data_IF_908267893910
#
_entry.id   IF_908267893910
#
_cell.length_a   1.000
_cell.length_b   1.000
_cell.length_c   1.000
_cell.angle_alpha   90.00
_cell.angle_beta   90.00
_cell.angle_gamma   90.00
#
_symmetry.space_group_name_H-M   'P 1'
#
loop_
_entity.id
_entity.type
_entity.pdbx_description
1 polymer ?
#
# COMPACT_ATOMS: atom_id res chain seq x y z
N UNK A 1 -27.22 -8.64 2.63
CA UNK A 1 -27.55 -7.57 3.90
C UNK A 1 -26.27 -6.51 4.34
N UNK A 2 -26.98 -5.31 4.68
CA UNK A 2 -26.66 -4.06 4.90
C UNK A 2 -25.33 -4.17 6.03
N UNK A 3 -24.25 -3.79 5.67
CA UNK A 3 -23.39 -3.74 6.92
C UNK A 3 -23.62 -2.26 7.93
N UNK A 4 -23.63 -2.90 9.34
CA UNK A 4 -23.95 -1.46 10.28
C UNK A 4 -22.79 -0.36 9.99
N UNK A 5 -23.63 1.13 10.11
CA UNK A 5 -22.90 2.08 10.27
C UNK A 5 -22.46 2.23 11.59
N UNK A 6 -21.09 2.46 11.68
CA UNK A 6 -21.02 3.64 13.18
C UNK A 6 -21.00 4.38 12.98
N UNK A 7 -21.24 5.22 14.87
CA UNK A 7 -21.32 6.84 14.77
C UNK A 7 -19.97 7.34 14.82
N UNK A 8 -20.13 8.54 14.07
CA UNK A 8 -18.85 9.77 13.11
C UNK A 8 -17.99 9.76 14.20
N UNK A 9 -16.48 9.40 14.39
CA UNK A 9 -15.37 9.67 15.34
C UNK A 9 -14.48 10.32 14.21
N UNK A 10 -14.14 11.97 14.78
CA UNK A 10 -12.78 11.49 14.04
C UNK A 10 -11.25 11.57 14.32
N UNK A 11 -11.03 10.78 13.96
CA UNK A 11 -9.57 9.81 13.91
C UNK A 11 -8.50 10.60 12.92
N UNK A 12 -7.64 11.26 13.54
CA UNK A 12 -6.50 11.76 12.99
C UNK A 12 -5.85 10.64 12.33
N UNK A 13 -5.34 10.26 11.15
CA UNK A 13 -3.59 8.97 10.75
C UNK A 13 -3.07 9.92 10.51
N UNK A 14 -2.43 9.60 11.64
CA UNK A 14 -0.95 9.82 11.52
C UNK A 14 0.00 9.14 10.83
N UNK A 15 0.47 8.93 9.48
CA UNK A 15 1.23 8.25 9.40
C UNK A 15 3.13 8.63 9.77
N UNK A 16 3.29 8.01 11.34
CA UNK A 16 4.50 8.25 11.89
C UNK A 16 4.74 6.42 11.93
N UNK A 17 6.16 6.44 10.58
CA UNK A 17 6.88 5.29 11.18
C UNK A 17 7.96 5.54 12.12
N UNK A 18 7.74 5.95 12.86
CA UNK A 18 8.62 5.99 14.67
C UNK A 18 9.47 4.75 15.02
N UNK A 19 10.75 4.45 14.20
CA UNK A 19 11.72 3.31 14.50
C UNK A 19 12.21 3.57 16.05
N UNK A 20 11.62 2.77 16.99
CA UNK A 20 12.82 2.90 18.35
C UNK A 20 14.01 2.30 18.24
N UNK A 21 14.83 3.61 18.31
CA UNK A 21 16.17 3.57 18.71
C UNK A 21 16.03 3.91 19.98
N UNK A 22 16.70 2.44 20.94
CA UNK A 22 16.57 2.78 22.29
C UNK A 22 18.20 3.30 22.35
N UNK A 23 18.55 4.79 22.50
CA UNK A 23 19.38 5.09 23.65
C UNK A 23 19.10 5.98 24.43
N UNK A 24 19.51 5.63 25.42
CA UNK A 24 19.43 6.40 26.90
C UNK A 24 20.28 7.58 26.55
N UNK A 25 19.96 8.76 26.81
CA UNK A 25 20.89 9.93 27.98
C UNK A 25 19.58 10.91 27.96
N UNK A 26 19.77 12.00 28.44
CA UNK A 26 19.73 12.98 29.15
C UNK A 26 18.13 14.27 28.45
N UNK A 27 18.08 14.68 29.59
CA UNK A 27 17.10 15.54 30.10
C UNK A 27 17.76 17.19 28.95
N UNK A 28 16.84 18.26 28.60
CA UNK A 28 16.49 19.50 28.73
C UNK A 28 15.85 19.85 27.25
N UNK A 29 14.72 20.84 27.15
CA UNK A 29 14.83 21.86 26.37
C UNK A 29 13.35 21.65 25.64
N UNK A 30 12.36 21.96 26.07
CA UNK A 30 11.12 22.62 25.37
C UNK A 30 11.23 23.56 24.45
N UNK A 31 11.19 23.34 23.25
CA UNK A 31 11.73 25.17 22.19
C UNK A 31 10.49 24.31 20.83
N UNK A 32 9.07 25.13 21.15
CA UNK A 32 8.26 25.38 20.57
C UNK A 32 9.14 25.95 18.69
N UNK A 33 8.91 25.06 17.57
CA UNK A 33 9.13 25.41 16.74
C UNK A 33 8.03 25.54 15.49
N UNK A 34 6.93 26.10 15.90
CA UNK A 34 6.15 26.43 14.63
C UNK A 34 6.87 26.94 13.28
N UNK A 35 6.29 25.90 12.46
CA UNK A 35 6.46 26.55 11.20
C UNK A 35 7.28 26.33 10.02
N UNK A 36 7.68 24.79 9.77
CA UNK A 36 7.82 24.12 8.10
C UNK A 36 6.72 23.77 7.86
N UNK A 37 5.67 24.33 6.72
CA UNK A 37 4.54 23.36 6.32
C UNK A 37 5.51 22.54 4.96
N UNK A 38 5.94 22.10 4.97
CA UNK A 38 6.87 20.95 3.89
C UNK A 38 5.69 20.46 3.16
N UNK A 39 5.31 20.74 2.21
CA UNK A 39 4.50 20.47 1.12
C UNK A 39 5.19 19.21 0.21
N UNK A 40 4.34 18.29 0.18
CA UNK A 40 5.14 17.09 -0.71
C UNK A 40 4.56 17.78 -2.39
N UNK A 41 5.78 18.51 -3.13
CA UNK A 41 5.10 18.27 -4.52
C UNK A 41 5.10 17.06 -5.02
N UNK A 42 3.62 16.74 -5.47
CA UNK A 42 2.47 16.15 -6.00
C UNK A 42 2.73 16.16 -7.56
N UNK A 43 3.53 15.58 -8.32
CA UNK A 43 3.78 15.43 -9.59
C UNK A 43 2.28 14.91 -9.86
N UNK A 44 1.23 15.24 -10.58
CA UNK A 44 -0.01 15.00 -11.21
C UNK A 44 -0.81 14.16 -10.50
N UNK A 45 -1.92 15.10 -10.38
CA UNK A 45 -3.17 14.39 -9.45
C UNK A 45 -4.00 14.42 -10.54
N UNK A 46 -4.45 13.44 -10.80
CA UNK A 46 -5.60 12.95 -11.25
C UNK A 46 -6.78 12.03 -10.91
N UNK A 47 -7.75 12.44 -11.39
CA UNK A 47 -9.20 11.67 -10.73
C UNK A 47 -9.28 10.59 -11.94
N UNK A 48 -9.22 9.18 -11.71
CA UNK A 48 -9.86 8.02 -12.65
C UNK A 48 -11.70 8.22 -12.70
N UNK A 49 -11.88 7.95 -14.10
CA UNK A 49 -13.09 7.59 -14.62
C UNK A 49 -13.80 7.07 -13.62
N UNK A 50 -15.53 7.40 -12.84
CA UNK A 50 -15.98 6.09 -12.37
C UNK A 50 -16.33 5.02 -12.61
N UNK A 51 -16.75 4.85 -14.17
CA UNK A 51 -16.75 3.61 -14.63
C UNK A 51 -15.91 2.67 -15.40
N UNK A 52 -15.13 1.93 -14.65
CA UNK A 52 -13.81 0.76 -15.01
C UNK A 52 -13.51 0.63 -16.25
N UNK A 53 -13.27 1.81 -16.97
CA UNK A 53 -12.51 1.32 -17.96
C UNK A 53 -10.99 1.45 -18.09
N UNK A 54 -10.81 -0.06 -17.40
CA UNK A 54 -9.26 -0.35 -16.62
C UNK A 54 -8.45 0.01 -17.29
N UNK A 55 -7.86 1.07 -16.72
CA UNK A 55 -6.65 1.96 -17.37
C UNK A 55 -4.90 1.05 -17.11
N UNK A 56 -4.44 0.53 -18.09
CA UNK A 56 -3.64 -0.48 -17.70
C UNK A 56 -2.19 0.47 -17.58
N UNK A 57 -1.68 0.81 -16.00
CA UNK A 57 -0.66 1.68 -16.16
C UNK A 57 -0.90 2.82 -14.63
N UNK A 58 -0.17 3.72 -14.60
CA UNK A 58 -0.12 4.43 -13.04
C UNK A 58 -1.05 5.50 -13.37
N UNK A 59 -2.18 5.79 -12.20
CA UNK A 59 -2.90 6.69 -12.56
C UNK A 59 -2.32 8.14 -11.59
N UNK A 60 -1.09 8.11 -10.55
CA UNK A 60 -0.62 8.84 -9.40
C UNK A 60 0.77 8.57 -8.89
N UNK A 61 1.20 9.69 -9.17
CA UNK A 61 2.67 9.74 -8.57
C UNK A 61 2.72 10.63 -7.25
N UNK A 62 3.40 10.39 -6.18
CA UNK A 62 3.92 10.96 -5.30
C UNK A 62 5.19 11.43 -5.03
N UNK A 63 6.04 12.39 -4.55
CA UNK A 63 7.12 12.77 -4.03
C UNK A 63 7.52 13.10 -3.12
N UNK A 64 7.92 12.64 -1.99
CA UNK A 64 8.54 13.05 -0.76
C UNK A 64 9.82 13.54 -0.95
N UNK A 65 10.73 14.68 -0.93
CA UNK A 65 11.94 15.10 -1.11
C UNK A 65 12.69 14.57 0.53
N UNK A 66 12.32 15.20 1.17
CA UNK A 66 13.06 14.41 2.37
C UNK A 66 13.66 13.79 2.86
N UNK A 67 12.70 12.28 2.75
CA UNK A 67 12.91 11.64 2.84
C UNK A 67 13.46 10.49 1.30
N UNK A 68 12.97 11.39 0.46
CA UNK A 68 13.43 10.80 -0.82
C UNK A 68 13.10 9.67 -1.58
N UNK A 69 11.51 9.47 -1.03
CA UNK A 69 10.46 8.48 -1.27
C UNK A 69 9.71 9.02 -2.44
N UNK A 70 9.70 7.81 -3.48
CA UNK A 70 8.36 7.55 -5.03
C UNK A 70 7.26 7.04 -4.69
N UNK A 71 6.12 7.67 -4.09
CA UNK A 71 4.48 6.59 -4.06
C UNK A 71 4.36 6.07 -5.49
N UNK A 72 4.65 5.20 -6.26
CA UNK A 72 3.80 5.17 -7.84
C UNK A 72 2.16 3.97 -7.14
N UNK A 73 1.43 4.83 -7.93
CA UNK A 73 -0.25 4.34 -7.47
C UNK A 73 -0.46 3.71 -8.75
N UNK A 74 -0.66 2.53 -9.01
CA UNK A 74 -0.98 1.59 -10.21
C UNK A 74 -2.44 1.29 -10.27
N UNK A 75 -3.22 1.40 -11.67
CA UNK A 75 -4.50 1.41 -12.03
C UNK A 75 -4.87 0.07 -12.04
N UNK A 76 -6.24 -0.08 -12.44
CA UNK A 76 -6.33 -1.64 -12.29
C UNK A 76 -6.13 -2.35 -13.53
N UNK A 77 -6.01 -3.75 -13.91
CA UNK A 77 -7.32 -4.54 -13.24
C UNK A 77 -6.57 -4.64 -11.65
N UNK A 78 -7.53 -4.83 -10.84
CA UNK A 78 -7.39 -6.08 -9.47
C UNK A 78 -8.02 -6.95 -9.51
N UNK A 79 -7.27 -8.23 -8.98
CA UNK A 79 -7.62 -9.53 -9.01
C UNK A 79 -8.70 -9.86 -7.71
N UNK A 80 -8.73 -9.02 -7.14
CA UNK A 80 -9.98 -9.27 -6.08
C UNK A 80 -10.44 -8.00 -6.00
N UNK A 81 -11.64 -7.97 -5.78
CA UNK A 81 -13.11 -7.25 -5.40
C UNK A 81 -13.38 -7.17 -3.85
N UNK A 82 -12.44 -6.42 -3.31
CA UNK A 82 -13.02 -6.24 -1.48
C UNK A 82 -13.80 -4.87 -1.63
N UNK A 83 -14.84 -5.51 -0.32
CA UNK A 83 -15.79 -4.71 0.03
C UNK A 83 -15.06 -3.61 1.09
N UNK A 84 -15.37 -2.61 0.60
CA UNK A 84 -14.83 -1.34 1.11
C UNK A 84 -13.67 -1.09 0.57
N UNK A 85 -12.96 -1.23 -0.74
CA UNK A 85 -11.74 -0.96 -0.97
C UNK A 85 -11.75 0.54 -1.00
N UNK A 86 -10.86 0.96 -0.54
CA UNK A 86 -10.69 2.79 -0.46
C UNK A 86 -9.88 2.94 -1.78
N UNK A 87 -9.21 2.08 -2.69
CA UNK A 87 -8.55 2.38 -4.13
C UNK A 87 -9.80 2.46 -5.01
N UNK A 88 -10.92 1.83 -4.70
CA UNK A 88 -11.97 2.61 -5.81
C UNK A 88 -12.45 3.52 -5.21
N UNK A 89 -12.82 3.70 -4.05
CA UNK A 89 -13.50 4.57 -3.72
C UNK A 89 -13.14 6.05 -3.35
N UNK A 90 -11.67 6.43 -2.90
CA UNK A 90 -10.98 7.73 -3.25
C UNK A 90 -9.60 7.04 -4.13
N UNK A 91 -9.93 7.16 -5.72
CA UNK A 91 -8.96 6.91 -7.07
C UNK A 91 -7.68 8.21 -6.40
N UNK A 92 -7.54 9.01 -5.41
CA UNK A 92 -6.59 10.12 -5.02
C UNK A 92 -6.08 10.05 -3.62
N UNK A 93 -4.91 10.19 -3.65
CA UNK A 93 -4.49 9.94 -2.23
C UNK A 93 -4.55 10.93 -1.37
N UNK A 94 -5.18 10.47 0.03
CA UNK A 94 -6.29 10.89 0.67
C UNK A 94 -5.37 12.17 1.46
N UNK A 95 -4.29 12.55 1.27
CA UNK A 95 -3.35 13.28 1.64
C UNK A 95 -3.16 14.56 0.88
N UNK A 96 -3.68 14.93 -0.22
CA UNK A 96 -3.67 15.70 -1.09
C UNK A 96 -4.91 16.94 -0.67
N UNK A 97 -3.61 17.97 -0.41
CA UNK A 97 -4.96 19.42 -0.04
C UNK A 97 -5.57 20.00 -1.07
N UNK A 98 -4.95 19.76 -2.31
CA UNK A 98 -6.36 20.20 -3.48
C UNK A 98 -6.10 18.93 -4.57
N UNK A 99 -7.81 18.96 -4.95
CA UNK A 99 -8.21 17.65 -5.48
C UNK A 99 -8.28 18.53 -6.88
N UNK A 100 -7.41 18.27 -8.12
CA UNK A 100 -7.66 18.25 -9.24
C UNK A 100 -9.34 17.69 -10.02
N UNK A 101 -10.40 18.17 -10.26
CA UNK A 101 -11.09 17.37 -10.84
C UNK A 101 -11.21 17.00 -12.48
N UNK A 102 -9.75 17.35 -12.62
CA UNK A 102 -8.95 16.98 -14.23
C UNK A 102 -8.91 15.40 -14.49
N UNK A 103 -9.65 14.85 -15.19
CA UNK A 103 -9.52 13.20 -15.26
C UNK A 103 -8.63 12.98 -16.20
N UNK A 104 -7.59 12.40 -15.90
CA UNK A 104 -6.52 11.85 -17.37
C UNK A 104 -6.58 10.17 -17.10
N UNK A 105 -6.46 9.57 -18.04
CA UNK A 105 -6.10 8.46 -18.73
C UNK A 105 -4.62 7.74 -17.77
N UNK A 106 -4.63 6.58 -17.43
CA UNK A 106 -3.93 6.06 -16.42
C UNK A 106 -2.31 6.44 -17.81
N UNK A 107 -0.63 6.73 -17.33
CA UNK A 107 0.04 6.98 -17.85
C UNK A 107 1.23 5.49 -17.66
N UNK A 108 1.71 5.21 -18.72
CA UNK A 108 2.72 4.25 -18.81
C UNK A 108 4.11 4.38 -18.10
N UNK A 109 4.48 3.41 -18.15
CA UNK A 109 5.89 2.82 -16.99
C UNK A 109 7.31 4.09 -17.65
N UNK A 110 7.12 4.23 -18.80
CA UNK A 110 7.91 5.12 -19.61
C UNK A 110 7.14 6.66 -19.56
N UNK A 111 6.26 7.14 -19.23
CA UNK A 111 5.83 8.57 -19.02
C UNK A 111 6.37 8.34 -17.64
N UNK A 112 5.72 7.73 -16.47
CA UNK A 112 6.76 7.71 -15.18
C UNK A 112 8.22 7.72 -14.93
N UNK A 113 8.76 7.09 -15.60
CA UNK A 113 10.45 7.22 -15.93
C UNK A 113 10.56 8.40 -16.47
N UNK A 114 10.45 9.49 -17.45
CA UNK A 114 10.41 10.85 -17.88
C UNK A 114 9.86 11.34 -16.77
N UNK A 115 8.93 11.63 -16.02
CA UNK A 115 8.74 12.27 -15.07
C UNK A 115 9.30 12.30 -13.86
N UNK A 116 9.91 11.30 -13.58
CA UNK A 116 11.46 11.41 -12.34
C UNK A 116 12.54 11.28 -12.54
N UNK A 117 12.37 11.79 -13.71
CA UNK A 117 14.30 11.20 -14.58
C UNK A 117 15.13 12.30 -13.40
N UNK A 118 14.89 13.57 -12.84
CA UNK A 118 15.60 14.95 -12.34
C UNK A 118 15.28 14.69 -11.13
N UNK A 119 15.05 13.73 -10.20
CA UNK A 119 14.45 13.57 -8.76
C UNK A 119 14.97 13.16 -8.39
N UNK A 120 15.29 13.64 -6.81
CA UNK A 120 16.79 12.70 -5.84
C UNK A 120 15.90 11.54 -5.07
N UNK A 121 15.25 10.14 -5.42
CA UNK A 121 14.65 9.43 -4.47
C UNK A 121 15.48 8.30 -4.22
N UNK A 122 15.37 7.74 -3.27
CA UNK A 122 16.14 6.61 -3.27
C UNK A 122 15.16 5.14 -2.85
N UNK A 123 13.90 5.46 -2.81
CA UNK A 123 12.75 4.20 -2.31
C UNK A 123 11.87 4.44 -3.38
N UNK A 124 11.35 3.72 -3.39
CA UNK A 124 9.86 3.64 -4.72
C UNK A 124 8.96 2.82 -4.14
N UNK A 125 7.86 3.17 -3.48
CA UNK A 125 6.92 2.56 -3.01
C UNK A 125 5.62 2.35 -4.33
N UNK A 126 5.60 1.06 -4.91
CA UNK A 126 4.61 0.29 -5.67
C UNK A 126 3.03 0.03 -4.91
N UNK A 127 2.33 0.89 -4.71
CA UNK A 127 1.21 0.51 -4.72
C UNK A 127 -0.12 0.66 -5.43
N UNK A 128 -1.45 1.47 -5.25
CA UNK A 128 -2.67 1.05 -5.40
C UNK A 128 -3.68 -0.06 -5.83
N UNK A 129 -4.15 -0.38 -6.84
CA UNK A 129 -5.09 -1.23 -6.65
C UNK A 129 -4.16 -2.64 -6.71
N UNK A 130 -3.57 -3.77 -8.18
CA UNK A 130 -2.71 -4.47 -7.44
C UNK A 130 -1.75 -4.43 -8.52
N UNK A 131 -0.57 -4.53 -8.20
CA UNK A 131 0.87 -3.98 -8.73
C UNK A 131 1.27 -5.28 -9.43
N UNK A 132 0.94 -6.30 -9.38
CA UNK A 132 1.56 -7.53 -9.54
C UNK A 132 0.56 -7.94 -10.66
N UNK A 133 -0.73 -7.86 -10.88
CA UNK A 133 -1.37 -8.37 -12.19
C UNK A 133 -1.27 -7.05 -13.45
N UNK A 134 -0.62 -5.51 -13.10
CA UNK A 134 -0.92 -4.57 -13.90
C UNK A 134 0.91 -4.53 -14.88
N UNK A 135 0.65 -4.84 -16.10
CA UNK A 135 1.74 -4.64 -17.11
C UNK A 135 2.45 -3.88 -16.89
N UNK A 136 2.50 -2.85 -16.69
CA UNK A 136 3.70 -1.95 -16.52
C UNK A 136 4.26 -2.34 -15.14
N UNK A 137 3.70 -2.48 -14.33
CA UNK A 137 4.67 -2.76 -12.76
C UNK A 137 6.44 -3.73 -12.78
N UNK A 138 6.06 -4.61 -13.71
CA UNK A 138 7.94 -5.20 -13.99
C UNK A 138 8.73 -4.18 -14.44
N UNK A 139 8.13 -3.89 -16.01
CA UNK A 139 8.98 -3.08 -16.49
C UNK A 139 9.42 -1.89 -15.73
N UNK A 140 8.55 -0.87 -14.96
CA UNK A 140 9.13 0.37 -14.44
C UNK A 140 9.60 -0.32 -13.24
N UNK A 141 9.61 -1.28 -12.61
CA UNK A 141 10.15 -1.90 -11.02
C UNK A 141 11.57 -2.06 -11.55
N UNK A 142 11.89 -2.90 -12.34
CA UNK A 142 13.04 -3.18 -13.21
C UNK A 142 13.44 -2.09 -13.50
N UNK A 143 13.36 -0.59 -14.33
CA UNK A 143 13.91 -0.16 -14.12
C UNK A 143 14.09 0.89 -13.53
N UNK A 144 13.27 0.85 -12.41
CA UNK A 144 13.79 2.10 -11.26
C UNK A 144 14.91 1.40 -10.73
N UNK A 145 15.11 0.18 -10.85
CA UNK A 145 16.15 -0.01 -9.59
C UNK A 145 17.68 0.07 -10.62
N UNK A 146 17.34 -0.19 -12.00
CA UNK A 146 18.65 -0.39 -13.17
C UNK A 146 19.04 1.27 -13.68
N UNK A 147 17.79 2.29 -13.19
CA UNK A 147 18.63 3.37 -13.78
C UNK A 147 18.98 4.34 -12.53
N UNK A 148 17.93 4.17 -11.69
CA UNK A 148 18.32 4.67 -10.15
C UNK A 148 18.44 4.17 -9.22
N UNK A 149 18.96 2.84 -9.29
CA UNK A 149 19.48 2.49 -7.90
C UNK A 149 18.77 1.91 -6.86
N UNK A 150 17.59 2.29 -7.27
CA UNK A 150 16.20 2.60 -5.82
C UNK A 150 16.07 1.39 -5.18
N UNK A 151 15.84 1.68 -3.99
CA UNK A 151 15.24 0.65 -2.84
C UNK A 151 13.99 0.13 -2.93
N UNK A 152 12.75 -0.92 -3.69
CA UNK A 152 11.77 -1.03 -4.33
C UNK A 152 10.84 -1.89 -3.04
N UNK A 153 9.70 -0.99 -2.72
CA UNK A 153 8.75 -1.58 -2.17
C UNK A 153 7.61 -1.64 -2.72
N UNK A 154 7.22 -3.10 -2.43
CA UNK A 154 5.93 -3.24 -2.71
C UNK A 154 4.89 -3.93 -1.67
N UNK A 155 3.56 -2.98 -1.97
CA UNK A 155 2.18 -3.60 -1.48
C UNK A 155 1.75 -3.60 -2.06
N UNK A 156 1.04 -5.10 -2.05
CA UNK A 156 0.28 -5.99 -2.71
C UNK A 156 -0.56 -6.81 -1.72
N UNK A 157 -1.68 -7.22 -2.30
CA UNK A 157 -2.82 -8.76 -1.86
C UNK A 157 -2.01 -9.47 -1.47
N UNK A 158 -0.68 -10.05 -2.07
CA UNK A 158 0.03 -11.51 -2.15
C UNK A 158 -0.36 -12.29 -2.87
N UNK A 159 -1.22 -12.55 -3.62
CA UNK A 159 -2.08 -13.88 -4.78
C UNK A 159 -0.97 -13.91 -5.59
N UNK A 160 -0.94 -12.86 -6.50
CA UNK A 160 0.29 -13.23 -7.18
C UNK A 160 1.41 -12.93 -6.98
N UNK A 161 2.55 -13.99 -6.84
CA UNK A 161 3.56 -13.65 -6.97
C UNK A 161 4.68 -12.87 -7.69
N UNK A 162 5.53 -11.96 -7.13
CA UNK A 162 6.02 -10.89 -7.83
C UNK A 162 7.51 -11.50 -7.22
N UNK A 163 8.54 -11.40 -8.67
CA UNK A 163 9.73 -12.30 -8.67
C UNK A 163 11.00 -11.38 -7.74
N UNK A 164 11.48 -11.61 -6.87
CA UNK A 164 12.45 -10.91 -6.11
C UNK A 164 13.35 -10.00 -6.94
N UNK A 165 13.33 -10.34 -8.32
CA UNK A 165 14.36 -9.17 -8.81
C UNK A 165 14.09 -8.07 -8.87
N UNK A 166 12.82 -7.96 -9.01
CA UNK A 166 12.06 -5.97 -9.30
C UNK A 166 11.88 -5.78 -7.67
N UNK A 167 12.01 -6.38 -6.41
CA UNK A 167 11.38 -5.84 -5.31
C UNK A 167 12.42 -6.08 -4.28
N UNK A 168 12.85 -5.55 -3.31
CA UNK A 168 14.01 -5.51 -2.24
C UNK A 168 13.18 -5.28 -0.99
N UNK A 169 11.61 -5.01 -0.88
CA UNK A 169 10.71 -5.67 0.64
C UNK A 169 9.41 -5.68 -0.10
N UNK A 170 8.53 -6.55 0.77
CA UNK A 170 7.03 -6.58 0.41
C UNK A 170 6.30 -6.43 1.62
N UNK A 171 5.28 -5.58 1.29
CA UNK A 171 4.21 -5.50 2.27
C UNK A 171 2.76 -6.22 2.05
N UNK A 172 2.65 -7.48 2.22
CA UNK A 172 1.87 -8.53 1.96
C UNK A 172 0.18 -8.23 2.98
N UNK A 173 -0.83 -7.80 2.12
CA UNK A 173 -1.76 -7.24 3.03
C UNK A 173 -2.85 -8.68 2.96
N UNK A 174 -2.85 -9.52 4.24
CA UNK A 174 -3.25 -10.68 4.76
C UNK A 174 -5.24 -10.56 5.30
N UNK A 175 -6.00 -10.80 4.34
CA UNK A 175 -7.03 -10.47 4.11
C UNK A 175 -7.75 -11.17 4.99
N UNK A 176 -7.48 -12.27 5.42
CA UNK A 176 -7.69 -13.81 5.83
C UNK A 176 -7.07 -14.48 6.04
N UNK A 177 -7.37 -15.99 7.02
CA UNK A 177 -7.14 -17.18 7.58
C UNK A 177 -7.84 -17.53 6.74
N UNK A 178 -8.77 -18.02 7.06
CA UNK A 178 -10.10 -18.35 7.09
C UNK A 178 -10.95 -17.84 5.61
N UNK A 179 -10.62 -19.57 4.49
CA UNK A 179 -11.36 -19.29 3.54
C UNK A 179 -12.45 -18.69 3.24
N UNK A 180 -13.52 -19.06 4.31
CA UNK A 180 -14.34 -18.43 3.91
C UNK A 180 -15.05 -16.61 4.19
N UNK A 181 -14.27 -16.24 5.14
CA UNK A 181 -14.17 -15.09 5.34
C UNK A 181 -13.43 -14.02 3.99
N UNK A 182 -12.25 -14.92 4.04
CA UNK A 182 -11.76 -14.28 2.76
C UNK A 182 -12.25 -13.86 1.31
N UNK A 183 -12.78 -14.76 1.06
CA UNK A 183 -14.06 -14.95 -0.21
C UNK A 183 -15.63 -13.90 -0.01
N UNK A 184 -15.66 -13.92 1.26
CA UNK A 184 -16.89 -12.84 1.61
C UNK A 184 -16.01 -11.40 1.45
N UNK A 185 -14.78 -11.38 1.98
CA UNK A 185 -14.32 -9.66 2.12
C UNK A 185 -13.49 -9.93 0.48
N UNK A 186 -13.30 -10.76 -0.14
CA UNK A 186 -12.13 -10.15 -1.15
C UNK A 186 -13.07 -10.60 -2.53
N UNK A 187 -14.38 -11.44 -2.48
CA UNK A 187 -14.47 -11.68 -3.37
C UNK A 187 -13.58 -12.74 -4.90
N UNK A 188 -12.71 -13.36 -3.88
CA UNK A 188 -11.84 -14.73 -4.37
C UNK A 188 -11.78 -15.95 -3.58
N UNK A 189 -11.73 -16.96 -3.96
CA UNK A 189 -11.14 -18.11 -3.33
C UNK A 189 -9.54 -18.17 -3.40
N UNK A 190 -8.93 -18.79 -2.76
CA UNK A 190 -7.45 -19.10 -2.51
C UNK A 190 -6.44 -18.42 -1.47
N UNK A 191 -6.90 -18.35 -0.13
CA UNK A 191 -6.28 -17.70 0.76
C UNK A 191 -5.02 -18.01 0.90
N UNK A 192 -5.06 -19.56 1.07
CA UNK A 192 -3.54 -20.61 1.19
C UNK A 192 -2.36 -19.83 0.16
N UNK A 193 -3.19 -19.57 -1.07
CA UNK A 193 -2.15 -19.33 -2.20
C UNK A 193 -1.30 -17.94 -1.58
N UNK A 194 -1.99 -16.93 -0.71
CA UNK A 194 -1.65 -15.48 -0.33
C UNK A 194 -0.35 -16.45 0.58
N UNK A 195 -0.57 -17.04 1.57
CA UNK A 195 -0.08 -17.31 2.83
C UNK A 195 1.20 -18.33 2.37
N UNK A 196 1.46 -19.60 1.55
CA UNK A 196 2.43 -19.85 0.65
C UNK A 196 3.30 -18.27 0.09
N UNK A 197 2.58 -17.63 -0.60
CA UNK A 197 3.37 -16.67 -1.61
C UNK A 197 4.52 -15.44 0.10
N UNK A 198 3.56 -15.50 0.86
CA UNK A 198 3.90 -14.77 1.99
C UNK A 198 5.51 -15.52 2.44
N UNK A 199 5.62 -17.14 2.91
CA UNK A 199 6.49 -17.67 3.15
C UNK A 199 7.34 -17.56 1.78
N UNK A 200 7.57 -17.88 1.06
CA UNK A 200 7.85 -17.84 -0.17
C UNK A 200 8.65 -16.10 0.03
N UNK A 201 8.09 -15.55 -0.27
CA UNK A 201 9.05 -13.65 -0.17
C UNK A 201 9.89 -13.92 1.27
N UNK A 202 9.27 -14.73 2.33
CA UNK A 202 10.49 -14.51 3.42
C UNK A 202 12.06 -15.73 3.58
N UNK A 203 11.39 -16.75 2.64
CA UNK A 203 12.65 -17.52 2.25
C UNK A 203 13.42 -17.23 1.34
N UNK A 204 12.67 -16.09 0.43
CA UNK A 204 13.85 -15.41 -0.26
C UNK A 204 14.82 -14.24 -0.16
N UNK A 205 14.52 -13.74 1.25
CA UNK A 205 15.34 -13.28 1.97
C UNK A 205 15.04 -11.84 2.15
N UNK A 206 13.79 -10.91 1.61
CA UNK A 206 13.25 -10.21 1.34
C UNK A 206 12.85 -9.19 2.92
N UNK A 207 12.77 -7.73 2.43
CA UNK A 207 12.50 -7.55 3.78
C UNK A 207 10.66 -7.41 3.41
N UNK A 208 10.10 -8.17 4.77
CA UNK A 208 8.91 -8.71 4.80
C UNK A 208 8.06 -7.89 5.58
N UNK A 209 7.18 -7.72 5.88
CA UNK A 209 6.32 -7.30 6.06
C UNK A 209 4.69 -7.49 6.20
N UNK A 210 3.56 -7.82 7.43
CA UNK A 210 2.07 -7.45 6.76
C UNK A 210 1.53 -6.51 7.08
N UNK A 211 0.01 -5.89 6.66
CA UNK A 211 -0.86 -5.35 7.21
C UNK A 211 -2.16 -6.39 6.98
N UNK A 212 -3.26 -5.72 7.91
CA UNK A 212 -4.36 -6.44 7.85
C UNK A 212 -5.73 -5.49 7.97
N UNK A 213 -6.94 -5.38 8.14
CA UNK A 213 -7.95 -4.51 7.98
C UNK A 213 -9.03 -5.09 8.96
N UNK A 214 -8.78 -4.89 10.48
CA UNK A 214 -10.22 -5.11 11.15
C UNK A 214 -10.99 -4.22 10.84
N UNK A 215 -12.65 -5.53 10.45
CA UNK A 215 -13.64 -5.13 10.47
C UNK A 215 -14.58 -6.23 10.74
N UNK A 216 -15.13 -5.48 12.00
CA UNK A 216 -15.98 -5.60 12.80
C UNK A 216 -17.05 -6.32 12.17
N UNK A 217 -17.39 -7.52 13.10
CA UNK A 217 -18.12 -8.80 12.22
C UNK A 217 -17.86 -9.81 11.11
N UNK A 218 -16.37 -9.54 10.43
CA UNK A 218 -16.13 -10.11 9.36
C UNK A 218 -14.75 -10.28 9.56
N UNK A 219 -13.50 -9.51 9.22
CA UNK A 219 -12.60 -9.72 9.84
C UNK A 219 -12.11 -9.23 11.11
N UNK A 220 -13.06 -10.20 12.20
CA UNK A 220 -12.61 -9.52 13.63
C UNK A 220 -11.45 -10.15 14.72
N UNK A 221 -11.54 -9.93 15.92
CA UNK A 221 -10.58 -9.93 16.89
C UNK A 221 -10.00 -11.76 16.54
N UNK A 222 -10.97 -12.54 16.37
CA UNK A 222 -10.57 -13.98 15.86
C UNK A 222 -9.69 -14.36 14.94
N UNK A 223 -9.86 -13.18 13.74
CA UNK A 223 -9.49 -13.72 12.48
C UNK A 223 -8.39 -13.08 12.00
N UNK A 224 -7.93 -11.93 13.28
CA UNK A 224 -6.60 -11.44 13.20
C UNK A 224 -5.70 -11.69 14.12
N UNK A 225 -6.33 -12.62 14.94
CA UNK A 225 -5.31 -13.19 16.16
C UNK A 225 -4.70 -14.75 15.09
N UNK A 226 -5.86 -15.05 14.21
CA UNK A 226 -5.20 -16.36 13.70
C UNK A 226 -4.35 -15.71 12.58
N UNK A 227 -4.24 -14.57 11.82
CA UNK A 227 -3.20 -13.27 10.75
C UNK A 227 -2.11 -13.56 11.51
N UNK A 228 -2.30 -13.17 13.09
CA UNK A 228 -0.82 -12.69 13.76
C UNK A 228 -0.47 -13.99 14.16
N UNK A 229 -1.55 -15.14 14.71
CA UNK A 229 -0.54 -16.72 14.79
C UNK A 229 -0.11 -17.21 13.41
N UNK A 230 -0.21 -16.78 12.72
CA UNK A 230 0.64 -17.34 11.14
C UNK A 230 1.68 -16.95 10.52
N UNK A 231 1.67 -15.13 11.01
CA UNK A 231 2.79 -14.39 10.57
C UNK A 231 4.30 -14.94 11.73
N UNK A 232 3.92 -15.02 13.16
CA UNK A 232 4.20 -15.02 13.79
C UNK A 232 5.35 -16.81 13.98
N UNK A 233 4.44 -18.04 13.06
CA UNK A 233 4.87 -19.05 12.81
C UNK A 233 5.97 -19.00 11.79
N UNK A 234 5.78 -17.78 10.95
CA UNK A 234 6.88 -17.49 9.92
C UNK A 234 7.93 -16.90 10.61
N UNK A 235 8.23 -16.21 11.19
CA UNK A 235 9.00 -15.25 12.20
C UNK A 235 8.38 -14.19 12.93
N UNK A 236 8.45 -14.01 14.44
CA UNK A 236 7.87 -13.66 15.24
C UNK A 236 8.79 -12.05 15.62
N UNK A 237 9.84 -11.99 14.72
CA UNK A 237 10.27 -10.22 14.39
C UNK A 237 9.62 -9.41 13.21
N UNK A 238 8.46 -10.64 12.21
CA UNK A 238 8.15 -9.76 10.92
C UNK A 238 7.03 -8.93 11.42
N UNK A 239 7.26 -7.42 10.91
CA UNK A 239 6.38 -6.45 11.61
C UNK A 239 4.75 -6.64 11.32
N UNK A 240 3.47 -6.57 11.90
CA UNK A 240 2.82 -6.94 11.65
C UNK A 240 1.94 -5.48 11.86
N UNK A 241 0.48 -4.96 10.92
CA UNK A 241 0.15 -3.41 11.07
C UNK A 241 -1.47 -3.87 11.43
N UNK A 242 -1.70 -3.40 12.19
CA UNK A 242 -3.41 -3.65 12.25
C UNK A 242 -4.27 -2.48 11.34
N UNK A 243 -4.66 -2.15 10.63
CA UNK A 243 -5.96 -1.24 10.00
C UNK A 243 -7.19 -1.19 10.77
N UNK A 244 -7.74 0.22 10.81
CA UNK A 244 -9.06 0.13 11.45
C UNK A 244 -10.13 0.64 10.32
N UNK A 245 -11.25 -0.35 10.21
CA UNK A 245 -11.93 -0.57 8.71
C UNK A 245 -12.66 0.90 8.51
N UNK A 246 -12.74 1.59 7.65
CA UNK A 246 -13.02 2.78 7.23
C UNK A 246 -14.35 2.36 6.05
N UNK A 247 -15.73 2.31 7.21
CA UNK A 247 -16.63 2.51 6.13
C UNK A 247 -16.82 3.29 4.59
N UNK A 248 -17.18 2.39 3.57
CA UNK A 248 -17.03 3.30 1.85
C UNK A 248 -18.33 2.30 1.45
N UNK A 249 -18.75 3.61 0.30
CA UNK A 249 -19.85 2.63 -0.50
C UNK A 249 -19.27 1.40 -1.35
N UNK A 250 -19.88 0.29 -1.92
CA UNK A 250 -19.44 -0.48 -2.94
C UNK A 250 -19.49 -0.22 -4.00
#
# INVERSE_FOLDING_TARGET
MAFPRPPAASYGLGLGWARPRLRRAGRSGFSSFLGWSIRPKVYNCFSRPKNGAGGMGVYHVTYAPEPGELCVYFDGPCNFSCHGCVCRNRPLDIHLAERSEEVRSSISAEEVLRLVEELDFRRVIFMGLEPTVNREFYKLAKAMKIRFGSYNVLLTNGYEFAESDVVDSVCVSIKAITEEVFRRFTGRKGSRRVLENFRRYWDLGLELRAESILVPGLIDVDEIERIAEFIAGVDPEIPYRIDGYIPMEN
#
